data_IF_466443237416
#
_entry.id   IF_466443237416
#
_cell.length_a   1.000
_cell.length_b   1.000
_cell.length_c   1.000
_cell.angle_alpha   90.00
_cell.angle_beta   90.00
_cell.angle_gamma   90.00
#
_symmetry.space_group_name_H-M   'P 1'
#
loop_
_entity.id
_entity.type
_entity.pdbx_description
1 polymer ?
#
# COMPACT_ATOMS: atom_id res chain seq x y z
N UNK A 1 42.51 1.48 20.92
CA UNK A 1 42.02 2.76 20.24
C UNK A 1 40.92 2.18 20.32
N UNK A 2 39.68 2.67 21.38
CA UNK A 2 38.37 2.85 20.41
C UNK A 2 37.44 3.77 20.24
N UNK A 3 36.97 3.69 19.00
CA UNK A 3 36.14 4.47 18.82
C UNK A 3 34.72 5.18 19.34
N UNK A 4 34.93 6.57 19.32
CA UNK A 4 33.87 7.34 19.64
C UNK A 4 32.70 7.06 18.85
N UNK A 5 31.55 6.20 19.81
CA UNK A 5 29.97 6.58 19.37
C UNK A 5 29.78 7.95 19.90
N UNK A 6 29.21 8.34 19.10
CA UNK A 6 28.30 9.71 19.15
C UNK A 6 27.46 9.50 19.28
N UNK A 7 26.81 9.52 20.81
CA UNK A 7 25.59 9.75 20.76
C UNK A 7 25.08 10.94 20.43
N UNK A 8 23.75 10.73 19.86
CA UNK A 8 22.96 11.85 19.71
C UNK A 8 22.25 12.87 20.92
N UNK A 9 22.98 14.23 19.82
CA UNK A 9 22.97 15.57 20.81
C UNK A 9 20.66 15.84 20.67
N UNK A 10 20.26 15.39 21.46
CA UNK A 10 18.83 15.48 21.33
C UNK A 10 18.44 16.61 22.75
N UNK A 11 18.53 18.02 22.06
CA UNK A 11 18.62 19.38 23.31
C UNK A 11 16.94 18.23 23.68
N UNK A 12 16.96 18.87 25.34
CA UNK A 12 15.52 18.91 25.56
C UNK A 12 14.72 20.55 24.95
N UNK A 13 13.95 20.22 24.80
CA UNK A 13 12.72 21.18 24.25
C UNK A 13 12.30 21.97 25.83
N UNK A 14 12.36 22.93 26.46
CA UNK A 14 12.07 23.29 27.58
C UNK A 14 10.68 23.43 27.63
N UNK A 15 10.10 23.01 28.98
CA UNK A 15 9.12 23.42 29.96
C UNK A 15 8.09 24.61 29.49
N UNK A 16 7.63 24.37 28.71
CA UNK A 16 6.10 25.73 29.04
C UNK A 16 4.95 25.38 29.74
N UNK A 17 5.09 26.06 30.77
CA UNK A 17 3.52 26.18 32.12
C UNK A 17 1.85 26.07 31.55
N UNK A 18 1.86 25.07 32.57
CA UNK A 18 0.52 24.73 32.88
C UNK A 18 -0.46 25.93 33.29
N UNK A 19 -1.50 26.27 33.02
CA UNK A 19 -2.38 27.53 32.73
C UNK A 19 -4.02 27.26 32.08
N UNK A 20 -4.64 26.82 33.04
CA UNK A 20 -5.73 26.53 33.25
C UNK A 20 -6.64 27.78 33.74
N UNK A 21 -7.50 28.27 33.40
CA UNK A 21 -8.61 28.83 34.07
C UNK A 21 -9.64 27.78 33.53
N UNK A 22 -10.48 27.09 34.27
CA UNK A 22 -11.81 26.83 33.87
C UNK A 22 -12.59 28.15 34.21
N UNK A 23 -13.70 28.43 33.01
CA UNK A 23 -14.50 29.47 33.20
C UNK A 23 -15.95 29.30 32.05
N UNK A 24 -16.57 28.63 31.90
CA UNK A 24 -18.36 28.88 31.98
C UNK A 24 -18.58 28.08 30.61
N UNK A 25 -18.71 27.71 29.88
CA UNK A 25 -19.60 27.00 28.67
C UNK A 25 -20.71 28.07 28.56
N UNK A 26 -20.61 28.90 27.36
CA UNK A 26 -22.02 29.20 26.41
C UNK A 26 -21.57 28.90 24.88
N UNK A 27 -22.40 28.21 24.26
CA UNK A 27 -22.35 27.92 23.20
C UNK A 27 -21.69 29.00 22.04
N UNK A 28 -20.65 29.12 21.60
CA UNK A 28 -20.04 29.59 20.29
C UNK A 28 -20.64 29.10 18.90
N UNK A 29 -21.69 28.91 18.58
CA UNK A 29 -22.03 28.94 17.06
C UNK A 29 -21.01 29.47 15.94
N UNK A 30 -19.98 28.68 15.72
CA UNK A 30 -19.02 28.04 14.54
C UNK A 30 -19.47 28.77 13.34
N UNK A 31 -19.56 30.14 12.96
CA UNK A 31 -19.67 30.78 11.56
C UNK A 31 -18.21 30.15 11.19
N UNK A 32 -18.46 29.30 10.00
CA UNK A 32 -16.26 29.41 9.23
C UNK A 32 -16.30 30.44 8.49
N UNK A 33 -15.21 31.10 9.82
CA UNK A 33 -14.13 31.67 8.73
C UNK A 33 -13.61 31.16 8.66
N UNK A 34 -13.53 31.84 6.83
CA UNK A 34 -12.34 31.63 6.24
C UNK A 34 -10.90 31.73 6.60
N UNK A 35 -9.83 30.33 7.06
CA UNK A 35 -8.67 30.65 7.50
C UNK A 35 -8.06 30.75 6.29
N UNK A 36 -8.20 32.10 5.87
CA UNK A 36 -6.62 32.12 5.18
C UNK A 36 -5.50 32.41 6.28
N UNK A 37 -5.18 30.94 6.24
CA UNK A 37 -3.71 31.00 7.26
C UNK A 37 -2.61 30.32 6.34
N UNK A 38 -2.04 31.29 5.33
CA UNK A 38 -0.91 31.22 5.09
C UNK A 38 0.30 31.12 6.23
N UNK A 39 -0.12 29.86 6.69
CA UNK A 39 1.51 28.88 7.08
C UNK A 39 1.81 28.19 6.05
N UNK A 40 2.82 27.89 5.62
CA UNK A 40 3.47 27.09 5.35
C UNK A 40 3.62 25.82 5.28
N UNK A 41 2.55 25.05 4.67
CA UNK A 41 2.07 23.76 4.98
C UNK A 41 3.59 22.80 4.80
N UNK A 42 3.81 22.49 6.06
CA UNK A 42 5.08 21.63 5.46
C UNK A 42 5.17 20.68 4.89
N UNK A 43 6.33 21.39 3.85
CA UNK A 43 6.13 20.53 2.39
C UNK A 43 5.78 18.83 2.44
N UNK A 44 4.85 18.77 1.78
CA UNK A 44 4.50 17.17 1.45
C UNK A 44 5.91 16.30 1.15
N UNK A 45 6.35 15.60 1.51
CA UNK A 45 6.92 14.59 1.16
C UNK A 45 6.85 13.83 -0.06
N UNK A 46 7.36 13.91 -1.21
CA UNK A 46 6.61 13.56 -2.31
C UNK A 46 7.06 11.96 -2.32
N UNK A 47 7.04 11.14 -2.74
CA UNK A 47 7.05 9.66 -2.94
C UNK A 47 7.45 9.01 -4.71
N UNK A 48 7.79 9.14 -5.20
CA UNK A 48 7.97 8.57 -6.35
C UNK A 48 8.72 7.27 -6.82
N UNK A 49 7.03 6.36 -7.31
CA UNK A 49 7.43 4.57 -6.84
C UNK A 49 8.10 4.39 -8.56
N UNK A 50 9.46 3.86 -7.93
CA UNK A 50 9.60 2.92 -9.34
C UNK A 50 8.83 1.66 -10.15
N UNK A 51 8.13 1.94 -11.19
CA UNK A 51 7.48 0.90 -12.29
C UNK A 51 8.19 -0.24 -11.89
N UNK A 52 9.89 -0.63 -12.39
CA UNK A 52 10.41 -1.14 -11.85
C UNK A 52 10.26 -1.83 -10.80
N UNK A 53 10.98 -0.68 -9.54
CA UNK A 53 10.52 -1.29 -8.31
C UNK A 53 8.93 -2.22 -7.96
N UNK A 54 7.99 -1.79 -8.08
CA UNK A 54 6.32 -2.26 -8.64
C UNK A 54 6.62 -3.44 -8.92
N UNK A 55 7.18 -3.99 -10.02
CA UNK A 55 7.23 -5.37 -11.01
C UNK A 55 7.85 -6.55 -9.88
N UNK A 56 9.44 -5.61 -9.42
CA UNK A 56 9.68 -6.90 -8.87
C UNK A 56 9.20 -7.22 -7.38
N UNK A 57 8.78 -6.30 -6.74
CA UNK A 57 7.67 -6.75 -5.21
C UNK A 57 6.87 -7.61 -5.81
N UNK A 58 5.51 -7.40 -6.86
CA UNK A 58 4.53 -8.47 -7.36
C UNK A 58 5.61 -10.00 -7.95
N UNK A 59 6.49 -9.76 -8.72
CA UNK A 59 7.40 -10.98 -9.03
C UNK A 59 8.04 -11.67 -6.94
N UNK A 60 8.35 -11.10 -6.28
CA UNK A 60 8.87 -11.73 -5.37
C UNK A 60 7.49 -12.16 -4.42
N UNK A 61 6.52 -11.52 -4.73
CA UNK A 61 4.98 -11.84 -3.82
C UNK A 61 4.44 -13.01 -4.54
N UNK A 62 4.81 -12.91 -5.76
CA UNK A 62 4.42 -14.60 -6.24
C UNK A 62 4.67 -15.54 -5.16
N UNK A 63 2.91 -16.48 -5.62
CA UNK A 63 3.58 -17.87 -5.04
C UNK A 63 4.19 -18.40 -5.61
N UNK A 64 4.76 -19.72 -5.44
CA UNK A 64 5.63 -20.81 -5.84
C UNK A 64 4.90 -21.03 -7.17
N UNK A 65 5.34 -21.74 -8.55
CA UNK A 65 4.77 -22.04 -9.28
C UNK A 65 4.23 -23.67 -8.52
N UNK A 66 3.34 -24.10 -8.80
CA UNK A 66 2.77 -25.65 -8.69
C UNK A 66 3.13 -26.24 -9.30
N UNK A 67 4.42 -26.68 -9.91
CA UNK A 67 5.25 -28.01 -10.70
C UNK A 67 4.44 -29.22 -11.09
N UNK A 68 4.39 -29.74 -10.14
CA UNK A 68 3.25 -30.78 -10.11
C UNK A 68 2.00 -30.45 -11.10
N UNK A 69 1.36 -29.64 -11.07
CA UNK A 69 0.25 -28.94 -11.62
C UNK A 69 0.14 -28.88 -13.23
N UNK A 70 1.31 -28.39 -13.27
CA UNK A 70 1.93 -27.54 -14.68
C UNK A 70 2.48 -29.25 -15.79
N UNK A 71 3.01 -29.21 -14.63
CA UNK A 71 3.41 -31.56 -15.46
C UNK A 71 2.17 -31.92 -15.10
N UNK A 72 1.52 -32.24 -14.82
CA UNK A 72 0.05 -33.29 -15.36
C UNK A 72 -0.30 -32.33 -16.51
N UNK A 73 -0.81 -31.08 -15.99
CA UNK A 73 -1.69 -30.67 -17.27
C UNK A 73 -0.77 -31.04 -18.70
N UNK A 74 0.77 -30.44 -18.49
CA UNK A 74 0.88 -30.60 -19.72
C UNK A 74 1.47 -32.35 -20.15
N UNK A 75 0.80 -33.03 -19.16
CA UNK A 75 1.06 -34.79 -19.84
C UNK A 75 -0.37 -34.94 -20.04
N UNK A 76 -1.64 -34.24 -19.81
CA UNK A 76 -2.75 -34.30 -20.23
C UNK A 76 -3.04 -33.76 -21.72
N UNK A 77 -2.37 -32.54 -21.81
CA UNK A 77 -2.60 -32.17 -23.34
C UNK A 77 -1.41 -32.78 -24.23
N UNK A 78 -0.33 -33.25 -24.14
CA UNK A 78 -0.06 -34.14 -25.44
C UNK A 78 -0.57 -35.08 -25.46
N UNK A 79 -1.09 -35.96 -24.05
CA UNK A 79 -2.28 -37.22 -24.36
C UNK A 79 -3.49 -36.58 -24.98
N UNK A 80 -3.75 -35.60 -25.40
CA UNK A 80 -5.11 -35.09 -26.27
C UNK A 80 -6.36 -35.19 -25.38
N UNK A 81 -6.21 -35.43 -23.65
CA UNK A 81 -6.85 -35.72 -23.08
C UNK A 81 -7.58 -34.00 -21.88
N UNK A 82 -6.89 -33.68 -22.35
CA UNK A 82 -6.88 -32.36 -21.44
C UNK A 82 -8.32 -31.34 -21.95
N UNK A 83 -8.50 -31.48 -23.30
CA UNK A 83 -9.84 -31.01 -23.79
C UNK A 83 -11.17 -32.02 -23.84
N UNK A 84 -11.61 -31.73 -23.02
CA UNK A 84 -12.96 -32.34 -22.65
C UNK A 84 -14.35 -31.05 -23.07
N UNK A 85 -15.23 -31.70 -23.49
CA UNK A 85 -16.71 -31.24 -24.12
C UNK A 85 -17.02 -29.82 -23.42
N UNK A 86 -17.29 -30.24 -22.06
CA UNK A 86 -17.44 -29.30 -20.87
C UNK A 86 -16.11 -27.92 -20.72
N UNK A 87 -14.68 -28.27 -20.81
CA UNK A 87 -13.79 -27.56 -21.04
C UNK A 87 -14.04 -26.46 -21.91
N UNK A 88 -14.20 -26.93 -23.04
CA UNK A 88 -14.95 -26.29 -24.44
C UNK A 88 -15.99 -25.83 -24.00
N UNK A 89 -16.97 -25.60 -23.80
CA UNK A 89 -17.92 -25.14 -23.89
C UNK A 89 -18.00 -24.19 -22.55
N UNK A 90 -17.57 -24.40 -21.84
CA UNK A 90 -17.04 -23.29 -20.69
C UNK A 90 -16.24 -22.22 -21.07
N UNK A 91 -14.92 -22.47 -21.42
CA UNK A 91 -14.17 -21.40 -22.07
C UNK A 91 -14.73 -20.30 -23.02
N UNK A 92 -15.87 -21.02 -23.78
CA UNK A 92 -16.51 -20.63 -25.05
C UNK A 92 -17.44 -19.79 -24.63
N UNK A 93 -18.20 -19.77 -23.26
CA UNK A 93 -19.42 -19.04 -22.66
C UNK A 93 -18.67 -17.99 -21.38
N UNK A 94 -16.92 -18.00 -21.46
CA UNK A 94 -16.28 -16.78 -20.78
C UNK A 94 -15.81 -16.22 -22.09
N UNK A 95 -15.52 -16.39 -22.81
CA UNK A 95 -14.83 -15.43 -24.17
C UNK A 95 -16.34 -14.55 -24.45
N UNK A 96 -17.67 -15.77 -24.64
CA UNK A 96 -18.44 -14.66 -25.03
C UNK A 96 -19.12 -13.68 -24.31
N UNK A 97 -18.65 -14.08 -22.88
CA UNK A 97 -18.92 -12.80 -21.91
C UNK A 97 -18.08 -11.64 -21.92
N UNK A 98 -16.74 -11.65 -22.21
CA UNK A 98 -15.97 -10.87 -22.79
C UNK A 98 -16.14 -10.02 -23.64
N UNK A 99 -16.06 -10.28 -25.07
CA UNK A 99 -16.89 -9.44 -25.79
C UNK A 99 -18.14 -8.79 -25.64
#
# INVERSE_FOLDING_TARGET
MPRRTQVADIAPVCSGSCGIPSALDEGRRITPVEIMSGAPVRGQDKVEVSELASYLSKLRDMPAVRQDLVDRVKSEIAGGTYLTPEKLDAALAELAREL
#
